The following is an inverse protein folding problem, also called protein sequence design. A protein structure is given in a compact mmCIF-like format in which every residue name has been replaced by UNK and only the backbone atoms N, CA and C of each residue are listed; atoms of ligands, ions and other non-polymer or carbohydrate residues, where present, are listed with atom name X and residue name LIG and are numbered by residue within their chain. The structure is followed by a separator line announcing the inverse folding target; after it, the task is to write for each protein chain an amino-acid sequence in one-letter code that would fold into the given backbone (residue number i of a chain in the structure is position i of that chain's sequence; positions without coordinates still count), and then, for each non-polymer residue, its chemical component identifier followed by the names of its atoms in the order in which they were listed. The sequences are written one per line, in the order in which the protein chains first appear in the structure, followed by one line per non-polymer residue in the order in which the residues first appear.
data_IF_843727874212
#
_entry.id   IF_843727874212
#
_cell.length_a   1.000
_cell.length_b   1.000
_cell.length_c   1.000
_cell.angle_alpha   90.00
_cell.angle_beta   90.00
_cell.angle_gamma   90.00
#
_symmetry.space_group_name_H-M   'P 1'
#
loop_
_entity.id
_entity.type
_entity.pdbx_description
1 polymer ?
#
# COMPACT_ATOMS: atom_id res chain seq x y z
N UNK A 1 20.35 5.22 -2.70
CA UNK A 1 19.19 4.46 -3.06
C UNK A 1 19.15 2.81 -2.81
N UNK A 2 17.98 2.05 -2.32
CA UNK A 2 18.43 0.82 -1.63
C UNK A 2 18.14 -0.26 -2.55
N UNK A 3 17.69 -0.26 -3.75
CA UNK A 3 17.43 -1.40 -4.77
C UNK A 3 15.82 -1.73 -4.55
N UNK A 4 14.81 -0.93 -4.11
CA UNK A 4 13.78 -1.19 -3.66
C UNK A 4 12.94 -1.05 -5.36
N UNK A 5 12.25 -2.51 -5.46
CA UNK A 5 11.63 -2.79 -7.10
C UNK A 5 10.11 -2.06 -6.69
N UNK A 6 10.07 -1.13 -7.73
CA UNK A 6 8.20 -0.53 -8.09
C UNK A 6 7.87 -1.07 -9.45
N UNK A 7 6.22 -0.60 -9.34
CA UNK A 7 5.81 -0.79 -11.01
C UNK A 7 5.00 0.53 -10.74
N UNK A 8 4.71 1.11 -12.14
CA UNK A 8 3.84 2.34 -12.10
C UNK A 8 2.87 1.87 -13.09
N UNK A 9 2.06 1.41 -12.59
CA UNK A 9 0.64 1.01 -13.38
C UNK A 9 -0.29 2.69 -13.88
N UNK A 10 -0.21 2.71 -15.14
CA UNK A 10 -0.81 3.57 -16.28
C UNK A 10 -2.15 3.63 -15.93
N UNK A 11 -3.03 5.40 -15.80
CA UNK A 11 -4.20 5.22 -16.04
C UNK A 11 -4.68 6.04 -17.21
N UNK A 12 -5.76 5.95 -17.47
CA UNK A 12 -6.57 7.27 -18.41
C UNK A 12 -5.99 8.65 -18.29
N UNK A 13 -5.80 9.19 -17.04
CA UNK A 13 -5.64 10.79 -16.75
C UNK A 13 -4.29 11.11 -16.65
N UNK A 14 -3.09 10.04 -17.09
CA UNK A 14 -1.57 9.94 -17.20
C UNK A 14 -1.30 10.88 -18.36
N UNK A 15 -0.68 12.06 -18.24
CA UNK A 15 -0.41 12.92 -19.03
C UNK A 15 1.12 12.74 -19.66
N UNK A 16 1.20 12.24 -21.01
CA UNK A 16 2.88 11.61 -21.41
C UNK A 16 3.44 10.79 -20.65
N UNK A 17 3.21 9.98 -20.01
CA UNK A 17 3.62 9.54 -18.81
C UNK A 17 5.39 8.87 -18.79
N UNK A 18 5.63 8.89 -17.49
CA UNK A 18 7.20 8.53 -17.41
C UNK A 18 7.24 7.40 -18.49
N UNK A 19 8.68 7.01 -18.70
CA UNK A 19 8.65 6.01 -19.70
C UNK A 19 9.06 4.74 -18.83
N UNK A 20 8.77 4.75 -17.38
CA UNK A 20 8.58 3.30 -17.08
C UNK A 20 6.91 2.76 -16.35
N UNK A 21 6.36 3.60 -16.68
CA UNK A 21 4.58 3.71 -16.77
C UNK A 21 4.08 2.66 -17.21
N UNK A 22 3.80 1.32 -16.78
CA UNK A 22 3.20 0.82 -17.64
C UNK A 22 1.77 0.38 -17.97
N UNK A 23 1.60 0.84 -19.78
CA UNK A 23 0.49 1.93 -20.24
C UNK A 23 -0.98 0.75 -20.22
N UNK A 24 -0.03 -0.56 -20.42
CA UNK A 24 -0.90 -1.63 -20.75
C UNK A 24 -1.21 -2.34 -19.17
N UNK A 25 -2.49 -2.48 -18.60
CA UNK A 25 -3.38 -2.80 -17.66
C UNK A 25 -3.31 -3.98 -17.09
N UNK A 26 -3.21 -4.96 -18.26
CA UNK A 26 -2.79 -6.74 -17.97
C UNK A 26 -1.75 -6.49 -17.45
N UNK A 27 -0.52 -6.07 -18.30
CA UNK A 27 0.92 -6.30 -17.79
C UNK A 27 0.98 -5.85 -16.27
N UNK A 28 0.51 -4.84 -15.97
CA UNK A 28 0.55 -3.56 -15.05
C UNK A 28 0.09 -4.83 -13.79
N UNK A 29 -0.80 -5.36 -13.58
CA UNK A 29 -1.59 -6.25 -12.86
C UNK A 29 -1.00 -7.80 -12.90
N UNK A 30 -0.06 -8.09 -13.93
CA UNK A 30 0.87 -9.22 -13.88
C UNK A 30 2.28 -8.47 -12.77
N UNK A 31 2.50 -7.65 -13.18
CA UNK A 31 3.92 -6.70 -12.13
C UNK A 31 3.49 -6.85 -10.81
N UNK A 32 1.97 -6.41 -10.46
CA UNK A 32 1.40 -6.57 -9.09
C UNK A 32 1.19 -7.92 -8.70
N UNK A 33 0.96 -8.64 -9.84
CA UNK A 33 0.73 -10.04 -8.92
C UNK A 33 2.12 -10.29 -8.42
N UNK A 34 3.31 -10.27 -8.93
CA UNK A 34 4.65 -11.05 -8.70
C UNK A 34 5.41 -9.78 -8.21
N UNK A 35 4.74 -8.62 -7.40
CA UNK A 35 5.62 -7.87 -6.46
C UNK A 35 5.14 -8.17 -5.29
N UNK A 36 3.89 -8.90 -5.03
CA UNK A 36 3.02 -9.07 -3.95
C UNK A 36 3.26 -10.44 -3.85
N UNK A 37 3.63 -11.43 -4.79
CA UNK A 37 3.94 -13.01 -4.13
C UNK A 37 3.96 -13.39 -2.66
N UNK A 38 5.55 -12.26 -2.16
CA UNK A 38 5.83 -12.81 -0.82
C UNK A 38 5.29 -11.84 0.11
N UNK A 39 4.67 -11.18 -0.19
CA UNK A 39 3.67 -9.67 1.05
C UNK A 39 3.32 -10.47 2.06
N UNK A 40 3.68 -10.22 3.27
CA UNK A 40 3.24 -10.51 4.61
C UNK A 40 2.08 -9.83 5.26
N UNK A 41 2.83 -8.13 4.86
CA UNK A 41 1.88 -6.90 4.78
C UNK A 41 1.79 -6.24 3.85
N UNK A 42 0.52 -5.04 3.26
CA UNK A 42 0.06 -4.30 2.96
C UNK A 42 0.40 -3.23 3.32
N UNK A 43 0.87 -1.77 2.99
CA UNK A 43 0.14 -0.67 3.55
C UNK A 43 -0.38 0.33 2.02
N UNK A 44 -1.83 0.54 2.77
CA UNK A 44 -2.33 1.00 1.10
C UNK A 44 -2.29 2.85 1.54
N UNK A 45 -1.88 3.32 0.66
CA UNK A 45 -1.38 5.03 1.39
C UNK A 45 -2.38 5.96 0.57
N UNK A 46 -4.22 6.43 0.80
CA UNK A 46 -4.42 7.64 0.22
C UNK A 46 -4.58 7.09 -1.60
N UNK A 47 -5.09 5.88 -1.74
CA UNK A 47 -5.41 6.04 -3.33
C UNK A 47 -6.02 4.52 -3.24
N UNK A 48 -7.11 4.95 -3.88
CA UNK A 48 -9.14 4.09 -3.89
C UNK A 48 -8.86 2.93 -5.17
N UNK A 49 -7.82 3.29 -6.32
CA UNK A 49 -8.19 2.62 -7.32
C UNK A 49 -7.21 1.36 -7.29
N UNK A 50 -5.70 1.98 -7.50
CA UNK A 50 -4.51 0.82 -6.38
C UNK A 50 -4.76 0.08 -5.50
N UNK A 51 -5.42 0.57 -4.19
CA UNK A 51 -5.55 -0.28 -3.25
C UNK A 51 -6.58 -1.40 -3.26
N UNK A 52 -7.54 -0.88 -3.96
CA UNK A 52 -8.94 -2.00 -4.53
C UNK A 52 -8.09 -3.11 -5.20
N UNK A 53 -7.49 -2.92 -6.15
CA UNK A 53 -6.97 -3.81 -7.79
C UNK A 53 -6.00 -4.47 -6.56
N UNK A 54 -4.63 -3.94 -5.63
CA UNK A 54 -4.10 -4.86 -4.77
C UNK A 54 -4.47 -5.65 -3.72
N UNK A 55 -5.69 -4.91 -3.14
CA UNK A 55 -6.60 -5.91 -2.15
C UNK A 55 -7.67 -7.33 -2.96
N UNK A 56 -7.35 -6.92 -4.27
CA UNK A 56 -8.19 -8.19 -4.90
C UNK A 56 -7.13 -9.48 -5.15
N UNK A 57 -6.01 -8.93 -5.48
CA UNK A 57 -4.56 -9.83 -5.73
C UNK A 57 -4.17 -10.49 -4.21
N UNK A 58 -4.65 -10.33 -3.18
CA UNK A 58 -3.99 -10.70 -1.92
C UNK A 58 -4.54 -11.47 -1.71
N UNK A 59 -4.07 -12.95 -0.93
CA UNK A 59 -4.66 -14.16 -0.37
C UNK A 59 -5.38 -13.10 1.09
N UNK A 60 -6.38 -14.05 2.01
CA UNK A 60 -6.46 -13.33 3.13
C UNK A 60 -5.84 -13.74 3.96
N UNK A 61 -4.19 -14.37 4.10
CA UNK A 61 -3.37 -14.61 5.16
C UNK A 61 -2.27 -13.12 5.15
N UNK A 62 -2.87 -12.45 4.17
CA UNK A 62 -1.82 -11.03 4.23
C UNK A 62 -2.54 -10.46 5.21
N UNK A 63 -1.64 -9.69 5.95
CA UNK A 63 -2.10 -7.86 6.72
C UNK A 63 -2.32 -7.01 6.00
N UNK A 64 -3.37 -6.02 6.10
CA UNK A 64 -3.53 -5.16 5.47
C UNK A 64 -3.51 -3.79 5.92
N UNK A 65 -3.35 -2.70 5.26
CA UNK A 65 -2.95 -1.64 6.16
C UNK A 65 -4.14 -0.51 5.46
N UNK A 66 -5.15 0.35 5.64
CA UNK A 66 -5.23 1.53 4.55
C UNK A 66 -5.48 2.69 5.27
N UNK A 67 -4.53 3.42 4.85
CA UNK A 67 -5.03 4.51 5.52
C UNK A 67 -5.52 5.84 4.36
N UNK A 68 -6.40 6.82 4.43
CA UNK A 68 -7.08 7.21 3.35
C UNK A 68 -8.20 8.15 4.41
N UNK A 69 -8.16 9.49 4.25
CA UNK A 69 -8.99 10.73 4.76
C UNK A 69 -10.46 10.64 4.10
N UNK A 70 -10.93 9.69 3.74
CA UNK A 70 -12.24 9.16 2.78
C UNK A 70 -12.75 8.15 3.35
N UNK A 71 -13.77 7.90 4.72
CA UNK A 71 -13.87 6.80 5.36
C UNK A 71 -14.70 6.18 4.18
N UNK A 72 -15.23 6.38 2.82
CA UNK A 72 -15.94 5.46 1.42
C UNK A 72 -14.92 4.33 1.05
N UNK A 73 -13.59 5.04 0.83
CA UNK A 73 -12.60 4.24 0.53
C UNK A 73 -12.18 3.10 2.15
N UNK A 74 -11.95 3.15 2.72
CA UNK A 74 -11.76 2.28 3.55
C UNK A 74 -12.92 1.70 3.95
N UNK A 75 -14.02 1.65 3.81
CA UNK A 75 -15.30 0.84 3.92
C UNK A 75 -15.15 -0.36 3.09
N UNK A 76 -15.25 0.27 1.93
CA UNK A 76 -14.94 -0.96 0.37
C UNK A 76 -13.59 -1.67 0.97
N UNK A 77 -12.29 -0.83 1.35
CA UNK A 77 -11.60 -2.03 1.67
C UNK A 77 -11.62 -3.19 2.17
N UNK A 78 -12.37 -2.67 3.89
CA UNK A 78 -12.70 -3.64 4.93
C UNK A 78 -13.78 -5.09 4.44
N UNK A 79 -14.71 -3.96 3.83
CA UNK A 79 -15.96 -5.19 3.26
C UNK A 79 -15.50 -6.49 2.17
N UNK A 80 -13.96 -6.68 1.82
CA UNK A 80 -13.63 -7.23 1.23
C UNK A 80 -13.21 -8.82 1.94
N UNK A 81 -13.09 -9.16 2.92
CA UNK A 81 -13.46 -10.02 3.83
C UNK A 81 -11.81 -10.60 4.38
N UNK A 82 -10.94 -9.62 4.22
CA UNK A 82 -9.52 -9.78 4.73
C UNK A 82 -9.79 -9.57 6.58
N UNK A 83 -9.92 -10.67 7.08
CA UNK A 83 -9.97 -10.68 8.40
C UNK A 83 -9.06 -10.04 9.32
N UNK A 84 -8.13 -9.92 8.37
CA UNK A 84 -6.47 -8.95 9.14
C UNK A 84 -5.98 -7.91 8.31
N UNK A 85 -7.50 -6.82 8.09
CA UNK A 85 -7.43 -5.57 7.89
C UNK A 85 -7.43 -4.30 8.89
N UNK A 86 -6.39 -3.35 8.09
CA UNK A 86 -7.03 -2.45 9.86
C UNK A 86 -7.49 -1.02 8.61
N UNK A 87 -8.02 -0.32 9.09
CA UNK A 87 -8.57 0.98 8.52
C UNK A 87 -8.21 2.35 9.36
N UNK A 88 -7.54 3.30 9.08
CA UNK A 88 -7.15 4.17 9.43
C UNK A 88 -7.90 5.28 8.91
N UNK A 89 -8.87 6.30 9.14
CA UNK A 89 -8.98 7.37 9.08
C UNK A 89 -8.55 8.46 9.39
N UNK A 90 -7.76 9.22 8.33
CA UNK A 90 -6.59 10.01 8.64
C UNK A 90 -5.39 10.93 7.62
N UNK A 91 -5.58 11.94 7.65
CA UNK A 91 -4.37 12.27 6.47
C UNK A 91 -3.13 10.82 6.82
N UNK A 92 -2.92 10.90 5.08
CA UNK A 92 -1.92 10.40 5.46
C UNK A 92 -0.18 11.23 5.68
N UNK A 93 -0.48 12.72 5.14
CA UNK A 93 0.77 13.08 4.89
C UNK A 93 1.34 13.87 6.25
N UNK A 94 0.22 13.64 7.75
CA UNK A 94 0.36 13.58 9.23
C UNK A 94 0.82 12.47 9.46
N UNK A 95 0.17 11.24 8.90
CA UNK A 95 0.25 9.71 9.49
C UNK A 95 1.92 9.46 9.56
N UNK A 96 2.28 9.55 8.23
CA UNK A 96 3.45 9.14 8.00
C UNK A 96 5.16 9.66 8.50
N UNK A 97 5.14 10.76 8.98
CA UNK A 97 5.79 11.16 9.73
C UNK A 97 5.66 10.78 11.27
N UNK A 98 4.53 10.72 11.77
CA UNK A 98 4.29 9.51 13.15
C UNK A 98 4.81 8.57 13.40
N UNK A 99 4.15 7.51 12.27
CA UNK A 99 4.54 6.47 11.72
C UNK A 99 6.29 6.34 12.01
N UNK A 100 7.17 6.87 11.04
CA UNK A 100 8.56 7.01 11.14
C UNK A 100 9.00 7.27 12.63
N UNK A 101 8.59 8.47 13.16
CA UNK A 101 8.88 8.85 14.09
C UNK A 101 8.94 8.00 15.47
N UNK A 102 7.58 7.14 15.35
CA UNK A 102 7.13 5.88 16.19
C UNK A 102 8.28 4.74 16.10
N UNK A 103 8.33 4.18 14.28
CA UNK A 103 9.75 3.23 14.34
C UNK A 103 11.00 3.65 14.53
N UNK A 104 11.28 4.72 14.81
CA UNK A 104 12.74 4.89 15.38
C UNK A 104 13.02 5.45 16.81
N UNK A 105 11.56 5.34 17.74
CA UNK A 105 11.42 5.02 19.35
C UNK A 105 11.81 3.79 19.33
N UNK A 106 10.90 2.78 18.26
CA UNK A 106 11.01 1.15 19.09
C UNK A 106 12.25 1.37 18.63
N UNK A 107 13.06 1.41 17.78
CA UNK A 107 14.53 0.58 17.40
C UNK A 107 15.27 0.87 18.58
N UNK A 108 15.14 2.59 19.04
CA UNK A 108 15.91 2.77 20.03
C UNK A 108 15.68 2.26 21.29
N UNK A 109 14.71 1.97 21.51
CA UNK A 109 14.14 1.02 22.82
C UNK A 109 14.83 -0.29 22.38
N UNK A 110 14.75 -1.02 21.50
CA UNK A 110 15.34 -2.50 20.94
C UNK A 110 16.77 -2.52 21.20
N UNK A 111 17.49 -1.14 21.26
CA UNK A 111 19.45 -1.45 20.77
C UNK A 111 19.69 -1.05 22.73
N UNK A 112 18.85 -0.85 22.97
CA UNK A 112 18.61 0.20 24.50
C UNK A 112 18.91 -0.59 25.47
N UNK A 113 18.50 -1.71 25.27
CA UNK A 113 18.27 -2.98 26.10
C UNK A 113 19.12 -3.89 26.31
N UNK A 114 20.10 -4.03 25.60
CA UNK A 114 21.39 -4.76 25.05
C UNK A 114 22.36 -4.50 26.23
#
# INVERSE_FOLDING_TARGET
RCGVPFVLAGSIRDDGPLPEVITDVVEAQRKYREALREASMVLMLATALHSIAVGNMLPSTVKLVCVDINPSTVTKLLDRGSSQAVGVISDVGTFLPLLAQELQTLKEQAEGEG
#
